data_IF_896577233096
#
_entry.id   IF_896577233096
#
_cell.length_a   1.000
_cell.length_b   1.000
_cell.length_c   1.000
_cell.angle_alpha   90.00
_cell.angle_beta   90.00
_cell.angle_gamma   90.00
#
_symmetry.space_group_name_H-M   'P 1'
#
loop_
_entity.id
_entity.type
_entity.pdbx_description
1 polymer ?
#
# COMPACT_ATOMS: atom_id res chain seq x y z
N UNK A 1 7.91 -40.22 58.73
CA UNK A 1 8.41 -39.75 57.49
C UNK A 1 7.59 -39.74 56.59
N UNK A 2 7.35 -38.38 55.81
CA UNK A 2 5.74 -38.33 55.03
C UNK A 2 6.88 -37.27 53.98
N UNK A 3 6.55 -37.38 52.62
CA UNK A 3 7.36 -36.85 51.94
C UNK A 3 6.15 -36.51 50.68
N UNK A 4 6.22 -35.06 50.85
CA UNK A 4 4.85 -34.53 50.08
C UNK A 4 5.61 -34.18 48.87
N UNK A 5 5.41 -34.94 47.70
CA UNK A 5 5.50 -35.02 46.31
C UNK A 5 4.92 -33.85 46.13
N UNK A 6 5.51 -32.35 46.02
CA UNK A 6 4.99 -31.38 44.82
C UNK A 6 4.73 -31.84 42.88
N UNK A 7 3.69 -31.42 42.73
CA UNK A 7 3.64 -31.83 40.91
C UNK A 7 3.90 -30.46 40.48
N UNK A 8 5.06 -30.69 39.83
CA UNK A 8 5.72 -29.36 38.80
C UNK A 8 4.19 -29.64 37.35
N UNK A 9 3.67 -28.76 37.38
CA UNK A 9 3.06 -28.41 36.01
C UNK A 9 3.41 -28.18 35.09
N UNK A 10 4.30 -28.50 34.19
CA UNK A 10 4.93 -27.07 33.06
C UNK A 10 3.76 -26.97 31.93
N UNK A 11 3.84 -25.83 32.33
CA UNK A 11 2.90 -25.09 31.14
C UNK A 11 4.12 -25.13 29.96
N UNK A 12 3.71 -25.70 28.63
CA UNK A 12 4.05 -25.15 28.00
C UNK A 12 3.72 -23.95 27.31
N UNK A 13 4.70 -22.88 27.17
CA UNK A 13 4.38 -21.84 26.65
C UNK A 13 4.49 -22.16 24.91
N UNK A 14 3.43 -22.42 24.23
CA UNK A 14 3.27 -22.26 22.72
C UNK A 14 3.86 -20.53 22.33
N UNK A 15 5.34 -20.43 22.51
CA UNK A 15 5.80 -19.56 21.57
C UNK A 15 4.89 -19.76 19.97
N UNK A 16 4.00 -18.66 19.88
CA UNK A 16 3.77 -17.98 18.55
C UNK A 16 4.81 -17.43 18.02
N UNK A 17 5.53 -18.12 17.23
CA UNK A 17 6.57 -17.24 16.51
C UNK A 17 5.83 -16.19 15.58
N UNK A 18 5.91 -14.65 15.81
CA UNK A 18 5.09 -14.23 14.91
C UNK A 18 6.24 -14.08 14.03
N UNK A 19 6.06 -15.20 12.43
CA UNK A 19 6.84 -14.67 11.42
C UNK A 19 6.42 -13.42 10.63
N UNK A 20 7.31 -12.32 11.53
CA UNK A 20 7.25 -11.01 10.58
C UNK A 20 7.86 -11.49 9.33
N UNK A 21 6.82 -11.64 8.20
CA UNK A 21 7.83 -11.65 6.79
C UNK A 21 8.94 -10.76 6.33
N UNK A 22 10.17 -11.03 6.96
CA UNK A 22 11.08 -10.00 6.61
C UNK A 22 11.67 -9.81 5.28
N UNK A 23 10.41 -9.65 4.65
CA UNK A 23 10.71 -8.73 2.66
C UNK A 23 10.73 -7.43 3.09
N UNK A 24 11.23 -6.68 3.54
CA UNK A 24 11.28 -5.47 4.27
C UNK A 24 12.81 -4.78 3.78
N UNK A 25 13.47 -5.58 3.02
CA UNK A 25 14.65 -4.96 2.05
C UNK A 25 14.43 -4.81 0.65
N UNK A 26 14.45 -3.49 0.54
CA UNK A 26 14.56 -2.67 -0.71
C UNK A 26 13.36 -2.63 -2.01
N UNK A 27 11.91 -2.76 -1.41
CA UNK A 27 10.87 -2.30 -2.38
C UNK A 27 11.25 -1.26 -2.90
N UNK A 28 11.50 -1.24 -4.59
CA UNK A 28 11.77 -0.19 -4.87
C UNK A 28 10.39 0.88 -5.37
N UNK A 29 10.24 1.87 -4.90
CA UNK A 29 9.01 2.48 -5.67
C UNK A 29 8.67 3.48 -7.23
N UNK A 30 7.77 3.28 -7.89
CA UNK A 30 8.12 3.68 -9.01
C UNK A 30 6.58 4.08 -9.25
N UNK A 31 6.55 5.55 -9.84
CA UNK A 31 5.62 6.73 -9.63
C UNK A 31 5.60 7.02 -11.16
N UNK A 32 4.60 6.43 -11.69
CA UNK A 32 3.87 6.90 -13.25
C UNK A 32 3.57 8.25 -13.13
N UNK A 33 4.44 9.03 -14.23
CA UNK A 33 4.75 10.45 -14.59
C UNK A 33 3.92 10.51 -15.40
N UNK A 34 2.94 9.63 -16.16
CA UNK A 34 2.96 9.98 -17.91
C UNK A 34 1.45 10.83 -17.97
N UNK A 35 1.03 11.19 -16.92
CA UNK A 35 -0.38 12.07 -16.82
C UNK A 35 0.56 13.53 -16.58
N UNK A 36 -1.11 14.54 -16.64
CA UNK A 36 -0.69 15.60 -16.20
C UNK A 36 -1.05 16.05 -14.73
N UNK A 37 -1.13 14.72 -14.13
CA UNK A 37 -2.05 14.39 -12.78
C UNK A 37 -1.24 13.31 -11.91
N UNK A 38 -0.15 13.56 -11.56
CA UNK A 38 0.78 12.80 -10.70
C UNK A 38 0.58 12.17 -9.66
N UNK A 39 0.95 11.06 -9.01
CA UNK A 39 1.39 10.82 -7.71
C UNK A 39 2.64 11.45 -7.28
N UNK A 40 2.85 11.78 -5.78
CA UNK A 40 3.89 12.72 -5.34
C UNK A 40 3.60 12.70 -3.93
N UNK A 41 5.06 12.67 -3.13
CA UNK A 41 4.86 12.73 -2.02
C UNK A 41 4.63 11.32 -1.16
N UNK A 42 4.60 10.11 -2.25
CA UNK A 42 4.47 8.50 -2.27
C UNK A 42 5.21 7.83 -0.52
N UNK A 43 4.90 7.17 0.01
CA UNK A 43 5.33 6.78 1.16
C UNK A 43 4.85 5.27 1.54
N UNK A 44 5.64 4.48 1.64
CA UNK A 44 4.80 3.02 2.14
C UNK A 44 5.72 2.47 3.06
N UNK A 45 4.88 1.64 3.91
CA UNK A 45 5.01 0.90 5.47
C UNK A 45 4.77 -0.64 5.39
N UNK A 46 5.82 -1.22 5.56
CA UNK A 46 5.13 -3.41 5.80
C UNK A 46 4.59 -2.90 7.32
N UNK A 47 3.62 -3.46 7.58
CA UNK A 47 3.16 -4.22 8.72
C UNK A 47 2.48 -5.04 9.13
N UNK A 48 2.67 -5.91 10.00
CA UNK A 48 2.12 -7.37 9.93
C UNK A 48 0.44 -7.09 9.09
N UNK A 49 -0.16 -6.45 9.29
CA UNK A 49 -1.15 -5.93 8.39
C UNK A 49 -1.13 -5.95 6.66
N UNK A 50 -0.32 -5.87 6.41
CA UNK A 50 -0.11 -5.21 5.37
C UNK A 50 0.61 -4.60 4.53
N UNK A 51 1.24 -3.96 3.75
CA UNK A 51 1.66 -2.64 2.84
C UNK A 51 0.54 -1.82 3.00
N UNK A 52 1.49 -1.17 3.76
CA UNK A 52 -0.19 0.66 3.85
C UNK A 52 1.07 1.04 2.78
N UNK A 53 -0.16 1.99 2.04
CA UNK A 53 0.72 2.50 0.95
C UNK A 53 -0.23 4.35 0.82
N UNK A 54 0.39 5.31 1.13
CA UNK A 54 0.42 6.38 1.10
C UNK A 54 0.55 7.73 0.28
N UNK A 55 0.32 9.01 -0.09
CA UNK A 55 0.67 9.62 -0.61
C UNK A 55 -0.07 10.98 -1.28
N UNK A 56 0.41 11.87 -2.37
CA UNK A 56 -0.72 12.87 -2.58
C UNK A 56 -0.81 12.45 -3.96
N UNK A 57 -2.30 12.78 -4.86
CA UNK A 57 -1.93 13.33 -6.35
C UNK A 57 -2.08 14.48 -6.93
N UNK A 58 -1.18 15.15 -7.23
CA UNK A 58 -0.86 16.73 -7.68
C UNK A 58 -0.85 16.72 -9.18
N UNK A 59 -1.22 18.36 -9.62
CA UNK A 59 -1.30 18.34 -10.64
C UNK A 59 0.16 19.14 -11.18
N UNK A 60 0.60 18.37 -11.94
CA UNK A 60 1.97 18.84 -12.32
C UNK A 60 2.24 20.34 -12.89
N UNK A 61 1.10 21.15 -13.40
CA UNK A 61 1.04 22.55 -13.75
C UNK A 61 0.04 22.83 -13.04
N UNK A 62 -0.27 24.15 -12.26
CA UNK A 62 -1.58 25.09 -12.43
C UNK A 62 -2.97 25.02 -13.58
N UNK A 63 -3.41 24.43 -13.37
CA UNK A 63 -5.12 24.99 -14.19
C UNK A 63 -5.36 23.36 -14.94
N UNK A 64 -4.46 22.48 -15.37
CA UNK A 64 -4.21 21.20 -15.51
C UNK A 64 -5.48 20.44 -15.77
N UNK A 65 -6.44 20.88 -15.38
CA UNK A 65 -7.85 19.87 -15.67
C UNK A 65 -8.46 19.63 -13.86
N UNK A 66 -9.27 18.96 -13.45
CA UNK A 66 -9.71 18.95 -12.71
C UNK A 66 -8.69 17.06 -12.05
N UNK A 67 -8.38 17.03 -10.87
CA UNK A 67 -8.21 15.92 -10.05
C UNK A 67 -9.56 14.85 -10.29
N UNK A 68 -9.85 13.92 -11.12
CA UNK A 68 -10.33 13.08 -11.10
C UNK A 68 -10.09 11.39 -11.44
N UNK A 69 -10.61 10.13 -10.47
CA UNK A 69 -10.51 9.31 -11.08
C UNK A 69 -9.99 8.33 -9.43
N UNK A 70 -9.40 7.73 -9.75
CA UNK A 70 -8.59 7.12 -8.44
C UNK A 70 -6.70 6.78 -8.59
N UNK A 71 -6.51 6.16 -7.99
CA UNK A 71 -5.13 5.67 -7.72
C UNK A 71 -4.91 4.31 -7.75
N UNK A 72 -4.13 3.80 -8.73
CA UNK A 72 -3.98 2.09 -8.90
C UNK A 72 -2.45 1.96 -8.51
N UNK A 73 -2.31 0.92 -7.27
CA UNK A 73 -0.77 0.78 -6.41
C UNK A 73 -1.34 -0.76 -7.56
N UNK A 74 0.10 -1.36 -7.61
CA UNK A 74 0.41 -2.11 -8.36
C UNK A 74 1.56 -3.31 -7.92
N UNK A 75 1.90 -4.39 -7.32
CA UNK A 75 2.79 -5.00 -7.02
C UNK A 75 3.62 -5.78 -8.03
N UNK A 76 4.39 -5.49 -8.40
CA UNK A 76 5.59 -5.95 -9.79
C UNK A 76 6.58 -6.80 -8.45
N UNK A 77 7.00 -8.38 -9.75
CA UNK A 77 7.96 -8.33 -9.59
C UNK A 77 9.22 -8.18 -10.00
N UNK A 78 10.37 -8.65 -10.09
CA UNK A 78 11.89 -8.21 -10.67
C UNK A 78 11.75 -7.64 -12.06
N UNK A 79 10.89 -8.30 -12.78
CA UNK A 79 10.76 -8.26 -14.44
C UNK A 79 10.05 -7.63 -15.03
N UNK A 80 9.02 -6.61 -13.85
CA UNK A 80 7.78 -5.90 -14.32
C UNK A 80 6.81 -6.71 -14.42
N UNK A 81 6.20 -8.14 -14.59
CA UNK A 81 5.44 -8.96 -13.98
C UNK A 81 4.29 -8.33 -12.89
N UNK A 82 2.84 -8.25 -12.95
CA UNK A 82 2.04 -7.47 -12.32
C UNK A 82 1.38 -9.19 -11.19
N UNK A 83 2.11 -8.88 -9.69
CA UNK A 83 1.45 -9.94 -8.59
C UNK A 83 0.11 -9.42 -8.22
N UNK A 84 0.06 -8.31 -7.77
CA UNK A 84 -1.17 -8.06 -7.48
C UNK A 84 -1.50 -6.51 -7.20
N UNK A 85 -2.58 -6.26 -7.16
CA UNK A 85 -3.23 -4.68 -7.99
C UNK A 85 -4.18 -4.66 -6.90
N UNK A 86 -3.71 -2.80 -6.54
CA UNK A 86 -4.93 -2.28 -5.56
C UNK A 86 -5.69 -0.44 -6.19
N UNK A 87 -7.25 -0.90 -6.80
CA UNK A 87 -7.24 0.67 -6.51
C UNK A 87 -7.65 1.40 -5.35
N UNK A 88 -7.58 2.85 -4.88
CA UNK A 88 -8.04 3.45 -4.15
C UNK A 88 -8.37 4.63 -4.75
N UNK A 89 -9.50 5.29 -3.83
CA UNK A 89 -9.68 6.37 -4.08
C UNK A 89 -9.16 7.85 -3.20
N UNK A 90 -9.42 8.71 -3.69
CA UNK A 90 -8.45 10.24 -3.33
C UNK A 90 -9.52 10.20 -2.10
N UNK A 91 -9.02 10.75 -1.31
CA UNK A 91 -9.97 11.58 0.16
C UNK A 91 -10.20 13.16 0.46
N UNK A 92 -10.96 13.70 0.92
CA UNK A 92 -10.93 15.00 1.31
C UNK A 92 -10.63 16.09 -0.08
N UNK A 93 -11.03 16.12 -0.98
CA UNK A 93 -11.42 16.84 -2.43
C UNK A 93 -12.33 17.42 -2.97
N UNK A 94 -12.91 18.25 -3.27
CA UNK A 94 -13.91 18.98 -3.88
C UNK A 94 -13.00 19.23 -5.34
N UNK A 95 -13.52 18.96 -6.79
CA UNK A 95 -12.21 19.04 -7.84
C UNK A 95 -12.78 20.26 -8.12
N UNK A 96 -12.74 21.38 -8.27
CA UNK A 96 -13.00 22.18 -9.13
C UNK A 96 -11.15 22.38 -10.83
N UNK A 97 -11.69 23.19 -11.49
CA UNK A 97 -10.47 23.51 -12.13
C UNK A 97 -9.05 24.16 -11.71
N UNK A 98 -9.54 25.20 -10.48
CA UNK A 98 -8.49 25.67 -10.01
C UNK A 98 -8.11 25.47 -8.64
N UNK A 99 -9.29 24.45 -7.62
CA UNK A 99 -8.59 23.69 -6.69
C UNK A 99 -9.62 22.48 -6.47
N UNK A 100 -8.81 21.28 -5.91
CA UNK A 100 -7.50 21.47 -4.87
C UNK A 100 -6.37 21.42 -6.09
N UNK A 101 -5.15 21.84 -5.91
CA UNK A 101 -3.62 21.48 -6.60
C UNK A 101 -3.00 20.37 -5.93
N UNK A 102 -3.91 19.00 -5.01
CA UNK A 102 -3.56 18.09 -4.48
C UNK A 102 -4.62 17.20 -3.89
N UNK A 103 -4.66 15.93 -4.05
CA UNK A 103 -5.87 14.80 -3.11
C UNK A 103 -5.14 14.20 -2.53
N UNK A 104 -5.32 13.70 -1.23
CA UNK A 104 -4.57 12.60 -0.83
C UNK A 104 -5.27 11.58 -0.92
N UNK A 105 -4.11 10.25 -0.63
CA UNK A 105 -4.84 8.77 -0.61
C UNK A 105 -3.99 8.06 0.45
N UNK A 106 -5.34 6.65 0.84
CA UNK A 106 -4.22 6.19 1.89
C UNK A 106 -4.90 4.76 1.36
N UNK A 107 -3.80 3.56 1.26
CA UNK A 107 -4.88 2.15 1.25
C UNK A 107 -4.10 1.20 2.02
N UNK A 108 -4.65 0.18 2.43
CA UNK A 108 -3.48 -1.35 2.44
C UNK A 108 -3.66 -2.42 1.76
N UNK A 109 -2.64 -3.06 1.43
CA UNK A 109 -2.64 -3.81 0.68
C UNK A 109 -2.26 -5.44 1.35
N UNK A 110 -3.15 -6.06 2.24
CA UNK A 110 -3.06 -6.94 3.38
C UNK A 110 -2.25 -8.07 3.11
N UNK A 111 -2.12 -8.46 1.92
CA UNK A 111 -1.09 -9.62 0.93
C UNK A 111 -0.16 -8.83 -0.02
N UNK A 112 1.30 -9.39 0.44
CA UNK A 112 2.15 -8.88 -0.34
C UNK A 112 2.89 -10.11 -0.13
N UNK A 113 3.09 -10.29 -2.14
CA UNK A 113 3.20 -11.72 -2.57
C UNK A 113 4.98 -11.72 -2.37
N UNK A 114 5.22 -12.54 -2.07
CA UNK A 114 6.52 -13.21 -1.80
C UNK A 114 7.74 -12.73 -2.54
N UNK A 115 7.13 -12.47 -3.96
CA UNK A 115 8.29 -12.24 -5.10
C UNK A 115 8.10 -10.76 -5.56
N UNK A 116 7.51 -9.64 -4.61
CA UNK A 116 7.31 -8.42 -4.89
C UNK A 116 8.61 -7.54 -4.94
N UNK A 117 8.82 -6.88 -6.01
CA UNK A 117 10.36 -6.03 -5.64
C UNK A 117 9.65 -5.05 -6.46
N UNK A 118 8.55 -4.18 -6.91
CA UNK A 118 8.65 -2.82 -6.99
C UNK A 118 6.97 -2.47 -6.37
N UNK A 119 7.07 -1.43 -5.80
CA UNK A 119 5.66 -0.90 -5.91
C UNK A 119 5.56 0.60 -6.84
N UNK A 120 4.72 0.18 -8.06
CA UNK A 120 4.37 0.68 -8.60
C UNK A 120 2.63 1.73 -8.33
N UNK A 121 2.71 3.11 -8.39
CA UNK A 121 1.94 3.70 -8.03
C UNK A 121 1.63 4.90 -8.94
N UNK A 122 0.04 4.88 -9.79
CA UNK A 122 -0.19 5.45 -10.72
C UNK A 122 -1.83 6.32 -10.61
N UNK A 123 -1.41 7.48 -11.34
CA UNK A 123 -3.05 7.92 -11.13
C UNK A 123 -3.75 7.59 -12.60
N UNK A 124 -4.83 7.23 -12.81
CA UNK A 124 -5.83 6.79 -13.41
C UNK A 124 -7.39 7.14 -13.82
N UNK A 125 -7.87 7.83 -14.82
CA UNK A 125 -8.85 7.92 -15.15
C UNK A 125 -9.84 7.12 -15.77
N UNK A 126 -10.98 6.95 -15.15
CA UNK A 126 -11.96 5.81 -15.70
C UNK A 126 -12.39 4.78 -14.90
N UNK A 127 -12.73 3.41 -15.28
CA UNK A 127 -13.39 2.66 -14.15
C UNK A 127 -12.50 2.08 -13.31
N UNK A 128 -12.46 1.73 -12.05
CA UNK A 128 -11.51 0.85 -11.48
C UNK A 128 -11.88 -0.86 -11.94
N UNK A 129 -10.47 -1.42 -11.78
CA UNK A 129 -10.66 -3.06 -11.99
C UNK A 129 -12.23 -3.47 -11.52
N UNK A 130 -12.29 -3.10 -10.05
CA UNK A 130 -13.79 -3.68 -9.50
C UNK A 130 -15.23 -3.35 -9.68
N UNK A 131 -14.89 -2.64 -10.86
CA UNK A 131 -16.40 -2.38 -11.94
C UNK A 131 -17.47 -2.62 -10.85
N UNK A 132 -17.61 -1.85 -10.35
CA UNK A 132 -19.46 -1.79 -9.36
C UNK A 132 -19.35 -0.29 -9.86
#
# INVERSE_FOLDING_TARGET
>A
MSKSTLNALAAVLLMAATVIPSHAGDLKLLIDETTSVIPTDVSYRLSPEGLEVQGWVAKRHPHSGRILGHVEIRLLDASGSVLARKDTYMVHYSPTRTNPQKASFSTLLPEVPEQTAVIEVAHRVGKTADGR
#
